data_IF_833783614069
#
_entry.id   IF_833783614069
#
_cell.length_a   1.000
_cell.length_b   1.000
_cell.length_c   1.000
_cell.angle_alpha   90.00
_cell.angle_beta   90.00
_cell.angle_gamma   90.00
#
_symmetry.space_group_name_H-M   'P 1'
#
loop_
_entity.id
_entity.type
_entity.pdbx_description
1 polymer ?
#
# COMPACT_ATOMS: atom_id res chain seq x y z
N UNK A 1 -15.05 8.84 -26.54
CA UNK A 1 -15.21 9.38 -24.58
C UNK A 1 -16.13 8.78 -24.34
N UNK A 2 -15.73 8.66 -22.62
CA UNK A 2 -17.13 7.51 -22.20
C UNK A 2 -16.14 6.32 -21.75
N UNK A 3 -15.14 6.27 -20.83
CA UNK A 3 -15.09 5.43 -19.66
C UNK A 3 -15.07 5.89 -18.21
N UNK A 4 -15.69 7.05 -17.90
CA UNK A 4 -15.77 7.76 -16.83
C UNK A 4 -16.30 7.20 -15.65
N UNK A 5 -17.11 6.36 -15.58
CA UNK A 5 -18.87 6.12 -15.31
C UNK A 5 -18.65 4.58 -14.35
N UNK A 6 -17.73 4.16 -14.06
CA UNK A 6 -18.07 2.67 -13.00
C UNK A 6 -17.17 2.82 -11.67
N UNK A 7 -16.39 3.68 -11.37
CA UNK A 7 -16.20 4.17 -9.84
C UNK A 7 -16.38 5.01 -9.20
N UNK A 8 -17.56 5.06 -8.52
CA UNK A 8 -17.94 6.19 -7.79
C UNK A 8 -16.75 6.21 -6.49
N UNK A 9 -16.67 7.91 -6.36
CA UNK A 9 -15.25 7.53 -4.95
C UNK A 9 -15.93 7.26 -4.19
N UNK A 10 -17.20 7.11 -3.67
CA UNK A 10 -18.01 6.35 -2.68
C UNK A 10 -17.89 4.70 -2.66
N UNK A 11 -17.18 3.88 -3.84
CA UNK A 11 -17.05 3.08 -3.62
C UNK A 11 -16.27 1.98 -3.12
N UNK A 12 -14.94 3.31 -3.60
CA UNK A 12 -13.67 2.86 -3.24
C UNK A 12 -13.15 3.35 -1.59
N UNK A 13 -14.24 3.99 -1.50
CA UNK A 13 -13.85 4.70 0.13
C UNK A 13 -14.15 3.86 0.76
N UNK A 14 -15.52 2.91 0.37
CA UNK A 14 -15.69 1.24 1.45
C UNK A 14 -15.16 0.48 1.83
N UNK A 15 -14.25 -0.02 0.46
CA UNK A 15 -13.44 -0.64 0.11
C UNK A 15 -12.10 -0.52 1.33
N UNK A 16 -11.34 0.57 0.85
CA UNK A 16 -10.50 1.21 1.53
C UNK A 16 -10.58 1.05 3.35
N UNK A 17 -12.04 2.00 3.94
CA UNK A 17 -12.06 1.60 4.96
C UNK A 17 -12.74 0.39 5.92
N UNK A 18 -13.59 -0.64 4.49
CA UNK A 18 -13.45 -2.04 4.80
C UNK A 18 -12.27 -2.87 5.23
N UNK A 19 -11.12 -2.23 4.26
CA UNK A 19 -10.07 -3.22 4.13
C UNK A 19 -8.95 -2.63 5.32
N UNK A 20 -9.17 -1.57 5.95
CA UNK A 20 -8.39 -0.64 7.06
C UNK A 20 -8.82 -1.67 8.30
N UNK A 21 -10.28 -1.41 7.98
CA UNK A 21 -10.92 -2.30 9.88
C UNK A 21 -10.77 -4.03 9.64
N UNK A 22 -10.77 -4.69 8.48
CA UNK A 22 -10.64 -5.94 8.32
C UNK A 22 -8.71 -6.41 8.81
N UNK A 23 -7.72 -5.52 8.33
CA UNK A 23 -6.24 -6.10 8.93
C UNK A 23 -6.40 -5.64 10.04
N UNK A 24 -6.75 -4.49 11.58
CA UNK A 24 -6.86 -4.22 12.50
C UNK A 24 -7.48 -5.58 13.31
N UNK A 25 -8.95 -5.91 12.72
CA UNK A 25 -9.44 -6.98 13.24
C UNK A 25 -8.66 -8.35 13.71
N UNK A 26 -7.47 -8.52 13.16
CA UNK A 26 -6.67 -9.60 13.15
C UNK A 26 -5.21 -9.68 13.52
N UNK A 27 -5.19 -8.03 14.05
CA UNK A 27 -3.49 -7.74 14.56
C UNK A 27 -3.10 -9.12 16.01
N UNK A 28 -3.60 -9.63 16.28
CA UNK A 28 -3.21 -11.14 16.80
C UNK A 28 -2.16 -11.25 16.62
N UNK A 29 -2.04 -12.04 14.96
CA UNK A 29 -1.05 -12.42 14.47
C UNK A 29 0.18 -11.89 14.24
N UNK A 30 0.55 -10.61 14.56
CA UNK A 30 1.21 -9.67 14.04
C UNK A 30 2.78 -10.34 14.76
N UNK A 31 2.46 -10.61 15.87
CA UNK A 31 3.40 -11.03 16.78
C UNK A 31 4.08 -12.64 15.75
N UNK A 32 3.87 -12.99 15.15
CA UNK A 32 4.11 -14.24 14.10
C UNK A 32 6.17 -14.26 13.68
N UNK A 33 6.07 -15.00 13.50
CA UNK A 33 8.28 -15.17 13.44
C UNK A 33 7.99 -15.01 11.53
N UNK A 34 7.61 -14.15 10.87
CA UNK A 34 6.94 -13.11 9.63
C UNK A 34 6.97 -11.84 9.56
N UNK A 35 7.29 -11.00 11.01
CA UNK A 35 6.49 -9.51 11.31
C UNK A 35 7.40 -8.99 10.22
N UNK A 36 8.45 -9.00 9.39
CA UNK A 36 9.11 -8.28 8.74
C UNK A 36 8.35 -8.41 7.27
N UNK A 37 7.88 -9.26 6.99
CA UNK A 37 7.01 -9.69 5.99
C UNK A 37 6.03 -8.85 6.04
N UNK A 38 5.33 -8.45 7.01
CA UNK A 38 3.92 -8.30 7.37
C UNK A 38 4.36 -6.58 7.01
N UNK A 39 5.43 -5.83 7.94
CA UNK A 39 5.46 -4.61 7.73
C UNK A 39 5.56 -4.20 6.45
N UNK A 40 6.52 -5.00 5.57
CA UNK A 40 6.81 -4.57 4.59
C UNK A 40 5.32 -5.12 3.76
N UNK A 41 4.26 -5.82 3.56
CA UNK A 41 3.06 -6.14 2.98
C UNK A 41 2.37 -4.94 3.19
N UNK A 42 1.97 -4.76 4.56
CA UNK A 42 1.10 -3.97 4.90
C UNK A 42 1.27 -2.18 4.43
N UNK A 43 2.60 -2.21 4.10
CA UNK A 43 3.04 -0.80 3.76
C UNK A 43 2.97 -0.95 2.95
N UNK A 44 3.32 -1.54 1.78
CA UNK A 44 3.04 -2.04 0.50
C UNK A 44 1.51 -1.23 0.02
N UNK A 45 0.69 -1.95 0.71
CA UNK A 45 -0.55 -1.97 0.41
C UNK A 45 -1.16 -0.50 0.75
N UNK A 46 -0.54 0.21 2.14
CA UNK A 46 -0.84 1.37 2.60
C UNK A 46 -0.30 2.16 1.22
N UNK A 47 0.72 2.20 0.90
CA UNK A 47 1.68 3.20 -0.13
C UNK A 47 1.18 3.27 -1.13
N UNK A 48 0.54 2.07 -1.77
CA UNK A 48 -0.40 1.57 -3.65
C UNK A 48 -1.38 2.89 -3.53
N UNK A 49 -2.11 2.36 -2.02
CA UNK A 49 -3.51 2.91 -1.93
C UNK A 49 -3.44 4.71 -1.79
N UNK A 50 -1.88 5.27 -0.93
CA UNK A 50 -1.98 6.41 -0.80
C UNK A 50 -1.81 7.09 -1.99
N UNK A 51 -1.01 6.13 -3.01
CA UNK A 51 -0.53 6.36 -4.50
C UNK A 51 -1.96 7.01 -5.23
N UNK A 52 -2.60 6.20 -4.94
CA UNK A 52 -3.79 6.12 -5.83
C UNK A 52 -5.08 7.29 -5.35
N UNK A 53 -4.78 7.71 -3.87
CA UNK A 53 -5.57 8.69 -3.43
C UNK A 53 -4.77 10.10 -3.79
N UNK A 54 -3.35 10.19 -3.16
CA UNK A 54 -2.66 11.94 -3.75
C UNK A 54 -2.01 11.68 -5.09
N UNK A 55 -2.07 10.93 -6.05
CA UNK A 55 -1.17 11.46 -7.11
C UNK A 55 0.20 11.70 -6.84
N UNK A 56 1.01 11.53 -5.85
CA UNK A 56 2.13 12.35 -5.24
C UNK A 56 2.99 11.63 -4.41
N UNK A 57 4.01 10.73 -5.13
CA UNK A 57 5.02 9.99 -4.25
C UNK A 57 5.05 10.49 -2.70
N UNK A 58 5.50 11.85 -2.90
CA UNK A 58 5.83 12.82 -1.52
C UNK A 58 4.75 12.59 -0.26
N UNK A 59 3.39 12.99 -0.55
CA UNK A 59 2.07 12.79 0.30
C UNK A 59 1.70 11.41 0.18
N UNK A 60 2.18 10.45 -0.51
CA UNK A 60 2.19 8.63 -0.31
C UNK A 60 2.85 8.78 0.37
N UNK A 61 3.95 8.81 0.54
CA UNK A 61 5.36 7.55 1.14
C UNK A 61 5.03 8.32 2.71
N UNK A 62 4.49 10.19 2.81
CA UNK A 62 4.62 10.54 4.00
C UNK A 62 3.52 9.84 4.73
N UNK A 63 2.23 9.72 4.27
CA UNK A 63 1.41 9.39 4.78
C UNK A 63 1.30 7.71 5.41
N UNK A 64 1.99 6.96 4.38
CA UNK A 64 2.22 5.26 4.47
C UNK A 64 3.60 5.40 5.58
N UNK A 65 3.88 6.05 5.81
CA UNK A 65 5.45 6.32 7.07
C UNK A 65 4.65 6.89 8.31
N UNK A 66 3.60 8.00 8.16
CA UNK A 66 3.10 7.67 9.29
C UNK A 66 2.24 6.75 10.26
N UNK A 67 1.61 6.02 9.36
CA UNK A 67 1.05 4.75 9.40
C UNK A 67 1.64 3.79 10.26
N UNK A 68 3.39 3.55 9.58
CA UNK A 68 4.18 2.63 10.15
C UNK A 68 5.06 3.08 11.64
N UNK A 69 5.28 4.46 11.76
CA UNK A 69 5.86 5.17 12.70
C UNK A 69 4.81 5.20 14.08
N UNK A 70 2.94 5.41 13.90
CA UNK A 70 2.56 5.77 14.59
C UNK A 70 2.03 3.96 15.34
N UNK A 71 2.62 2.79 14.36
CA UNK A 71 2.62 1.39 15.02
C UNK A 71 3.50 1.01 15.88
N UNK A 72 4.92 1.82 15.58
CA UNK A 72 6.03 1.55 16.78
C UNK A 72 6.05 2.52 17.61
N UNK A 73 5.09 3.28 17.83
CA UNK A 73 5.02 4.03 18.71
C UNK A 73 3.89 3.38 19.97
N UNK A 74 2.73 2.91 19.31
CA UNK A 74 1.85 2.57 20.05
C UNK A 74 2.59 0.98 20.25
N UNK A 75 3.49 0.48 20.10
CA UNK A 75 4.10 -1.02 20.52
C UNK A 75 5.13 -0.68 21.47
N UNK A 76 5.64 0.81 21.37
CA UNK A 76 6.73 1.10 22.06
C UNK A 76 5.99 1.37 23.66
N UNK A 77 4.28 1.42 23.73
CA UNK A 77 3.23 2.12 24.63
C UNK A 77 2.91 0.83 25.41
N UNK A 78 2.57 0.04 24.63
CA UNK A 78 1.69 -1.08 25.06
C UNK A 78 2.59 -2.25 25.47
N UNK A 79 3.31 -2.57 24.87
CA UNK A 79 4.78 -3.57 24.55
C UNK A 79 5.95 -3.40 24.88
N UNK A 80 6.74 -2.24 25.32
CA UNK A 80 7.82 -1.49 25.57
C UNK A 80 8.66 -2.01 24.24
N UNK A 81 8.49 -2.10 23.56
CA UNK A 81 9.33 -2.84 22.23
C UNK A 81 9.11 -1.31 20.87
N UNK A 82 10.35 -1.01 20.43
CA UNK A 82 10.44 0.24 19.41
C UNK A 82 11.17 -0.65 18.51
N UNK A 83 10.94 -0.99 17.43
CA UNK A 83 12.07 -1.55 16.42
C UNK A 83 12.16 -0.95 15.11
N UNK A 84 13.50 -0.37 15.25
CA UNK A 84 14.02 0.10 13.76
C UNK A 84 14.08 -0.52 12.49
N UNK A 85 14.01 -1.78 12.81
CA UNK A 85 14.40 -2.62 11.68
C UNK A 85 12.79 -2.81 11.03
N UNK A 86 11.41 -2.79 11.77
CA UNK A 86 10.33 -2.78 11.68
C UNK A 86 9.96 -1.63 10.52
N UNK A 87 10.40 -0.38 10.88
CA UNK A 87 10.17 1.06 10.68
C UNK A 87 11.12 0.52 9.35
N UNK A 88 11.68 0.02 9.13
CA UNK A 88 12.81 0.05 8.02
C UNK A 88 11.88 -0.86 6.63
N UNK A 89 11.18 -2.14 7.29
CA UNK A 89 10.40 -1.95 6.56
C UNK A 89 9.36 -2.01 6.08
N UNK A 90 8.96 -1.13 6.91
CA UNK A 90 7.61 -0.01 6.60
C UNK A 90 8.00 0.46 5.42
N UNK A 91 9.11 1.22 5.63
CA UNK A 91 9.71 2.08 4.22
C UNK A 91 9.95 1.53 3.06
N UNK A 92 10.09 0.51 3.11
CA UNK A 92 10.51 -0.79 1.60
C UNK A 92 9.19 -0.57 1.16
N UNK A 93 8.45 -1.15 2.32
CA UNK A 93 6.67 -1.20 1.44
C UNK A 93 6.39 -0.48 1.19
N UNK A 94 6.52 1.16 1.91
CA UNK A 94 5.88 2.54 1.29
C UNK A 94 6.23 2.59 0.10
N UNK A 95 7.78 2.77 -0.10
CA UNK A 95 7.92 3.04 -1.57
C UNK A 95 7.97 2.45 -2.50
N UNK A 96 7.95 0.97 -2.53
CA UNK A 96 7.34 0.28 -3.28
C UNK A 96 6.09 -0.30 -3.74
N UNK A 97 5.26 0.04 -2.82
CA UNK A 97 3.69 0.18 -3.03
C UNK A 97 3.38 1.29 -4.05
N UNK A 98 4.03 2.64 -3.84
CA UNK A 98 3.44 3.75 -3.99
C UNK A 98 4.18 3.86 -5.33
N UNK A 99 5.47 3.16 -5.74
CA UNK A 99 6.05 3.83 -6.98
C UNK A 99 5.38 2.23 -8.00
N UNK A 100 5.00 1.15 -7.96
CA UNK A 100 4.37 0.42 -8.00
C UNK A 100 3.16 0.39 -9.05
N UNK A 101 2.22 0.94 -7.82
CA UNK A 101 1.03 1.96 -7.67
C UNK A 101 0.50 3.17 -9.08
N UNK A 102 2.16 4.02 -9.32
CA UNK A 102 2.11 5.05 -10.22
C UNK A 102 2.36 4.17 -11.27
N UNK A 103 3.21 3.46 -11.55
CA UNK A 103 3.63 2.72 -12.48
C UNK A 103 2.29 2.21 -13.46
N UNK A 104 1.54 1.38 -12.46
CA UNK A 104 0.25 0.63 -12.81
C UNK A 104 -0.50 1.70 -13.51
N UNK A 105 -1.12 2.61 -12.89
CA UNK A 105 -1.85 3.60 -13.50
C UNK A 105 -1.56 4.38 -14.16
N UNK A 106 -0.15 4.71 -14.30
CA UNK A 106 0.47 5.90 -15.63
C UNK A 106 0.70 4.82 -16.61
N UNK A 107 0.28 3.58 -17.09
CA UNK A 107 0.52 2.96 -17.86
C UNK A 107 0.77 1.65 -18.73
N UNK A 108 1.08 0.88 -17.37
CA UNK A 108 1.54 -0.71 -17.44
C UNK A 108 -0.11 -1.10 -17.41
N UNK A 109 0.08 -1.83 -19.51
CA UNK A 109 -0.87 -2.48 -19.81
C UNK A 109 -0.98 -4.22 -19.36
N UNK A 110 -1.45 -5.16 -18.76
CA UNK A 110 -0.64 -6.27 -18.99
C UNK A 110 -1.63 -6.91 -19.62
N UNK A 111 -1.46 -7.67 -21.00
CA UNK A 111 -2.37 -8.31 -21.65
C UNK A 111 -1.99 -10.47 -21.33
N UNK A 112 -2.75 -10.86 -20.94
CA UNK A 112 -2.77 -12.30 -21.47
C UNK A 112 -3.46 -12.80 -22.16
N UNK A 113 -2.94 -13.26 -23.20
CA UNK A 113 -3.63 -13.98 -24.47
C UNK A 113 -3.02 -15.43 -24.76
N UNK A 114 -3.84 -16.50 -24.29
CA UNK A 114 -3.70 -17.71 -24.92
C UNK A 114 -2.25 -17.88 -24.11
N UNK A 115 -1.04 -18.69 -24.59
CA UNK A 115 0.54 -18.78 -24.05
C UNK A 115 1.27 -17.62 -23.99
N UNK A 116 0.62 -16.38 -24.58
CA UNK A 116 0.99 -14.93 -24.74
C UNK A 116 1.18 -14.51 -23.01
N UNK A 117 2.12 -13.74 -23.02
CA UNK A 117 2.00 -12.84 -21.98
C UNK A 117 2.56 -11.47 -22.54
N UNK A 118 2.22 -10.47 -22.24
CA UNK A 118 2.60 -9.25 -23.14
C UNK A 118 2.62 -7.96 -22.09
N UNK A 119 3.60 -6.91 -21.94
CA UNK A 119 3.37 -5.78 -21.10
C UNK A 119 3.75 -4.94 -21.85
N UNK A 120 2.52 -4.28 -22.04
CA UNK A 120 2.88 -2.82 -22.69
C UNK A 120 3.06 -1.49 -21.81
N UNK A 121 3.84 -0.84 -21.95
CA UNK A 121 3.95 0.61 -21.26
C UNK A 121 3.72 1.55 -22.07
N UNK A 122 3.03 2.34 -22.00
CA UNK A 122 2.55 3.73 -22.32
C UNK A 122 3.56 4.61 -21.61
N UNK A 123 4.34 5.04 -21.96
CA UNK A 123 4.58 7.33 -20.81
C UNK A 123 3.86 8.29 -21.35
N UNK A 124 2.92 8.54 -20.93
CA UNK A 124 2.48 9.90 -21.07
C UNK A 124 3.21 11.32 -20.68
N UNK A 125 4.15 12.06 -21.04
CA UNK A 125 4.85 13.18 -20.98
C UNK A 125 3.81 14.72 -20.88
#
# INVERSE_FOLDING_TARGET
MIIKKLFSPCSIMLVIYCGFFSTIANANDWYSQNDDKQHTGASFVIGAASEVYFDNLIYSNATCMTVGLAKEVRDQIAYHGFSKSDLGYDAVGCITGTLLSRFVMRGLSLSASGNSFALNYTAKF
#
